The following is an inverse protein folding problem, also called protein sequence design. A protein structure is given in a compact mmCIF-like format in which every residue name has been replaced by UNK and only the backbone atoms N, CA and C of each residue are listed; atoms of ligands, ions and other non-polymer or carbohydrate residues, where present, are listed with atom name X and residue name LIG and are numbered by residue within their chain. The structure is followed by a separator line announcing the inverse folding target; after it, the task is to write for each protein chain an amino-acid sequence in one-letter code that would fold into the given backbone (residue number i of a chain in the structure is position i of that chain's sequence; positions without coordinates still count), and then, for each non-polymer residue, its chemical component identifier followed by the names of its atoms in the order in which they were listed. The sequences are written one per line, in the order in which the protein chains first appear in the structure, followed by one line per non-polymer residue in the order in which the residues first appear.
data_IF_588514139481
#
_entry.id   IF_588514139481
#
_cell.length_a   1.000
_cell.length_b   1.000
_cell.length_c   1.000
_cell.angle_alpha   90.00
_cell.angle_beta   90.00
_cell.angle_gamma   90.00
#
_symmetry.space_group_name_H-M   'P 1'
#
loop_
_entity.id
_entity.type
_entity.pdbx_description
1 polymer ?
#
# COMPACT_ATOMS: atom_id res chain seq x y z
N UNK A 1 6.17 -6.78 -25.72
CA UNK A 1 4.76 -6.37 -26.30
C UNK A 1 3.55 -5.97 -25.18
N UNK A 2 3.44 -4.68 -25.21
CA UNK A 2 2.42 -3.91 -24.02
C UNK A 2 0.98 -4.37 -23.77
N UNK A 3 0.82 -5.35 -24.89
CA UNK A 3 -0.48 -6.48 -24.30
C UNK A 3 -0.26 -6.83 -23.78
N UNK A 4 0.63 -7.78 -23.14
CA UNK A 4 1.11 -8.68 -21.88
C UNK A 4 1.29 -8.34 -20.99
N UNK A 5 1.56 -7.02 -20.92
CA UNK A 5 1.81 -6.25 -18.91
C UNK A 5 0.01 -6.04 -19.01
N UNK A 6 -0.15 -6.39 -17.63
CA UNK A 6 -1.11 -6.53 -16.75
C UNK A 6 -1.10 -4.20 -16.33
N UNK A 7 -2.60 -3.88 -16.83
CA UNK A 7 -2.41 -2.78 -17.14
C UNK A 7 -3.13 -2.37 -15.12
N UNK A 8 -2.98 -1.06 -14.88
CA UNK A 8 -2.44 -0.34 -13.77
C UNK A 8 -3.94 -0.98 -12.84
N UNK A 9 -4.90 -0.98 -13.51
CA UNK A 9 -5.95 -1.53 -12.77
C UNK A 9 -6.54 -3.01 -12.50
N UNK A 10 -5.84 -3.44 -13.58
CA UNK A 10 -6.25 -4.67 -13.31
C UNK A 10 -4.89 -5.65 -11.99
N UNK A 11 -4.05 -4.84 -11.89
CA UNK A 11 -2.83 -4.66 -10.92
C UNK A 11 -3.47 -4.76 -9.67
N UNK A 12 -3.90 -3.50 -9.54
CA UNK A 12 -3.84 -3.09 -8.60
C UNK A 12 -5.54 -3.59 -7.62
N UNK A 13 -6.56 -3.96 -8.41
CA UNK A 13 -7.26 -5.36 -8.16
C UNK A 13 -7.03 -6.57 -7.28
N UNK A 14 -5.94 -7.23 -8.29
CA UNK A 14 -5.35 -8.56 -7.52
C UNK A 14 -4.56 -8.23 -6.74
N UNK A 15 -3.74 -6.87 -5.98
CA UNK A 15 -3.41 -6.43 -5.14
C UNK A 15 -4.57 -6.30 -3.70
N UNK A 16 -5.56 -5.46 -4.26
CA UNK A 16 -6.28 -5.30 -2.83
C UNK A 16 -7.22 -7.00 -2.71
N UNK A 17 -7.32 -7.98 -3.91
CA UNK A 17 -7.92 -9.31 -3.71
C UNK A 17 -7.12 -9.88 -2.70
N UNK A 18 -5.81 -9.50 -2.66
CA UNK A 18 -4.73 -10.37 -1.97
C UNK A 18 -4.87 -9.56 -0.43
N UNK A 19 -4.78 -8.53 -0.35
CA UNK A 19 -5.46 -7.66 0.95
C UNK A 19 -6.20 -8.21 1.80
N UNK A 20 -7.59 -8.34 1.14
CA UNK A 20 -8.83 -8.56 1.21
C UNK A 20 -8.66 -10.42 2.02
N UNK A 21 -7.91 -10.98 0.92
CA UNK A 21 -8.02 -12.18 1.54
C UNK A 21 -7.17 -12.61 3.12
N UNK A 22 -5.96 -11.92 2.92
CA UNK A 22 -5.30 -11.76 3.87
C UNK A 22 -5.53 -11.22 5.72
N UNK A 23 -6.07 -10.22 5.40
CA UNK A 23 -6.52 -9.69 6.00
C UNK A 23 -8.11 -8.99 6.58
N UNK A 24 -8.68 -9.22 5.72
CA UNK A 24 -10.37 -8.82 5.49
C UNK A 24 -10.55 -7.22 5.01
N UNK A 25 -11.86 -6.63 5.72
CA UNK A 25 -12.14 -5.22 5.15
C UNK A 25 -12.67 -4.55 6.28
N UNK A 26 -12.90 -5.12 7.46
CA UNK A 26 -13.74 -4.65 9.02
C UNK A 26 -12.43 -3.40 8.79
N UNK A 27 -13.10 -2.35 8.82
CA UNK A 27 -12.03 -0.93 9.31
C UNK A 27 -10.51 -1.31 9.05
N UNK A 28 -9.93 -2.34 7.80
CA UNK A 28 -8.26 -2.03 7.74
C UNK A 28 -7.63 -1.10 7.60
N UNK A 29 -6.36 -0.66 8.20
CA UNK A 29 -5.78 0.53 7.77
C UNK A 29 -4.46 -0.69 7.03
N UNK A 30 -4.33 0.44 5.88
CA UNK A 30 -2.97 -0.18 5.29
C UNK A 30 -2.09 1.30 4.62
N UNK A 31 -0.91 0.86 4.94
CA UNK A 31 0.40 1.39 4.85
C UNK A 31 0.88 1.44 3.40
N UNK A 32 1.19 2.39 2.88
CA UNK A 32 1.78 2.09 1.02
C UNK A 32 3.22 3.17 1.48
N UNK A 33 4.10 2.72 1.67
CA UNK A 33 5.43 3.64 1.27
C UNK A 33 6.69 3.35 -0.16
N UNK A 34 7.60 3.77 0.06
CA UNK A 34 8.59 3.49 -1.11
C UNK A 34 9.78 4.17 -1.26
N UNK A 35 10.18 3.84 -2.78
CA UNK A 35 11.43 4.88 -2.85
C UNK A 35 11.56 6.09 -2.99
N UNK A 36 12.18 6.87 -2.56
CA UNK A 36 12.28 8.29 -3.02
C UNK A 36 12.20 8.44 -4.51
N UNK A 37 11.29 9.22 -4.84
CA UNK A 37 10.86 9.03 -6.39
C UNK A 37 9.48 8.54 -6.99
N UNK A 38 9.50 7.38 -6.37
CA UNK A 38 7.66 7.25 -6.70
C UNK A 38 6.54 7.54 -5.95
N UNK A 39 5.35 7.68 -7.05
CA UNK A 39 4.26 8.15 -6.58
C UNK A 39 3.46 7.73 -5.81
N UNK A 40 3.57 7.50 -4.35
CA UNK A 40 2.87 7.38 -3.60
C UNK A 40 1.63 7.24 -3.37
N UNK A 41 1.26 8.62 -4.05
CA UNK A 41 -0.34 9.10 -3.80
C UNK A 41 -1.32 8.71 -4.83
N UNK A 42 -0.29 8.65 -6.09
CA UNK A 42 -1.33 7.62 -7.21
C UNK A 42 -1.02 6.26 -6.95
N UNK A 43 -0.04 5.29 -6.25
CA UNK A 43 -0.50 4.30 -6.05
C UNK A 43 -1.89 3.72 -4.92
N UNK A 44 -1.96 4.74 -4.12
CA UNK A 44 -2.79 4.62 -2.87
C UNK A 44 -3.93 4.90 -3.66
N UNK A 45 -4.40 6.22 -4.74
CA UNK A 45 -5.58 6.33 -5.27
C UNK A 45 -5.71 4.98 -6.05
N UNK A 46 -4.93 4.24 -7.36
CA UNK A 46 -5.27 3.41 -7.71
C UNK A 46 -5.70 2.56 -7.14
N UNK A 47 -4.89 1.82 -5.72
CA UNK A 47 -5.55 0.75 -4.70
C UNK A 47 -7.32 1.04 -4.65
N UNK A 48 -7.56 2.20 -4.19
CA UNK A 48 -8.55 2.88 -3.90
C UNK A 48 -9.59 2.20 -5.15
N UNK A 49 -9.69 2.47 -6.40
CA UNK A 49 -9.80 2.10 -7.18
C UNK A 49 -10.07 0.43 -7.07
N UNK A 50 -9.09 -0.42 -6.97
CA UNK A 50 -9.20 -1.72 -6.86
C UNK A 50 -9.76 -2.57 -5.75
N UNK A 51 -9.74 -1.77 -4.59
CA UNK A 51 -11.17 -2.19 -3.35
C UNK A 51 -11.94 -2.04 -3.60
N UNK A 52 -12.78 -0.63 -4.54
CA UNK A 52 -14.18 -0.51 -4.78
C UNK A 52 -14.24 -1.34 -6.33
N UNK A 53 -13.34 -1.59 -7.27
CA UNK A 53 -13.79 -2.80 -7.77
C UNK A 53 -14.58 -4.09 -7.18
N UNK A 54 -13.80 -4.49 -5.85
CA UNK A 54 -14.18 -5.79 -5.20
C UNK A 54 -15.86 -5.48 -4.38
N UNK A 55 -16.28 -4.27 -4.24
CA UNK A 55 -17.59 -3.80 -3.66
C UNK A 55 -16.88 -3.48 -1.78
N UNK A 56 -15.18 -2.86 -2.27
CA UNK A 56 -15.33 -2.66 -0.64
C UNK A 56 -15.04 -0.78 -0.72
N UNK A 57 -15.63 -0.19 -0.13
CA UNK A 57 -15.55 1.09 0.34
C UNK A 57 -14.26 1.26 0.57
N UNK A 58 -13.50 2.18 0.06
CA UNK A 58 -11.87 2.77 0.55
C UNK A 58 -11.73 4.14 -0.10
N UNK A 59 -10.69 4.87 1.22
CA UNK A 59 -10.71 6.05 1.27
C UNK A 59 -8.70 6.01 1.21
N UNK A 60 -8.25 7.01 0.75
CA UNK A 60 -7.14 7.25 0.34
C UNK A 60 -6.75 8.81 1.68
N UNK A 61 -5.39 8.81 1.92
CA UNK A 61 -5.22 9.84 3.12
C UNK A 61 -3.49 9.86 3.28
N UNK A 62 -2.67 11.09 2.90
CA UNK A 62 -1.67 11.40 3.11
C UNK A 62 -1.21 11.44 4.74
N UNK A 63 -0.05 10.62 4.78
CA UNK A 63 0.29 11.06 6.24
C UNK A 63 0.80 12.10 6.78
N UNK A 64 0.91 13.14 7.41
CA UNK A 64 1.13 14.18 7.85
C UNK A 64 2.54 13.81 8.26
N UNK A 65 2.96 13.14 8.83
CA UNK A 65 4.58 12.70 9.46
C UNK A 65 4.40 10.93 9.20
N UNK A 66 5.72 10.66 10.30
CA UNK A 66 6.17 9.19 10.31
C UNK A 66 6.48 8.92 11.45
N UNK A 67 5.54 9.94 12.11
CA UNK A 67 5.27 9.70 14.11
C UNK A 67 4.14 8.51 14.20
N UNK A 68 4.84 7.69 14.85
CA UNK A 68 3.55 6.57 15.17
C UNK A 68 2.63 7.10 15.91
N UNK A 69 2.85 8.04 17.20
CA UNK A 69 2.00 8.53 17.93
C UNK A 69 0.67 9.55 16.85
N UNK A 70 1.23 10.54 16.21
CA UNK A 70 0.38 11.26 15.53
C UNK A 70 -0.53 10.38 14.62
N UNK A 71 0.15 9.44 13.88
CA UNK A 71 -0.33 8.41 12.78
C UNK A 71 -1.66 8.04 13.23
N UNK A 72 -1.52 7.32 14.53
CA UNK A 72 -2.47 6.62 15.23
C UNK A 72 -3.54 8.02 15.81
N UNK A 73 -3.44 9.04 16.43
CA UNK A 73 -4.35 9.77 16.72
C UNK A 73 -4.78 10.72 15.68
N UNK A 74 -4.22 11.13 14.55
CA UNK A 74 -4.87 11.55 13.59
C UNK A 74 -5.20 10.96 12.56
N UNK A 75 -5.05 9.68 12.30
CA UNK A 75 -5.68 8.68 11.18
C UNK A 75 -6.42 7.47 11.41
N UNK A 76 -5.23 6.76 12.31
CA UNK A 76 -5.92 5.07 12.30
C UNK A 76 -6.94 5.10 13.50
N UNK A 77 -7.35 5.63 14.72
CA UNK A 77 -8.37 5.63 15.63
C UNK A 77 -9.02 6.55 15.31
N UNK A 78 -9.43 7.40 14.44
CA UNK A 78 -10.03 8.54 13.97
C UNK A 78 -10.76 7.54 13.36
N UNK A 79 -10.88 6.58 12.28
CA UNK A 79 -11.22 5.57 11.31
C UNK A 79 -11.53 4.68 12.00
N UNK A 80 -11.06 4.02 12.57
CA UNK A 80 -11.54 2.71 13.00
C UNK A 80 -12.72 3.01 13.86
N UNK A 81 -12.46 4.14 14.80
CA UNK A 81 -14.23 4.63 15.61
C UNK A 81 -14.95 4.98 14.92
N UNK A 82 -14.99 5.68 13.55
CA UNK A 82 -15.81 6.61 13.30
C UNK A 82 -16.97 5.86 12.45
N UNK A 83 -16.84 4.22 12.01
CA UNK A 83 -17.84 3.84 11.37
C UNK A 83 -17.79 1.91 12.23
N UNK A 84 -18.71 1.91 11.40
CA UNK A 84 -18.49 -0.20 11.67
C UNK A 84 -18.73 -0.38 10.16
N UNK A 85 -18.32 -2.39 10.47
CA UNK A 85 -18.84 -2.51 9.03
C UNK A 85 -17.24 -2.67 7.95
N UNK A 86 -17.38 -3.05 6.91
CA UNK A 86 -16.28 -2.60 5.64
C UNK A 86 -15.85 -1.56 5.31
N UNK A 87 -14.68 -1.53 5.41
CA UNK A 87 -14.08 -0.07 5.03
C UNK A 87 -12.76 -0.11 5.05
N UNK A 88 -11.69 0.62 3.77
CA UNK A 88 -10.30 -0.06 3.92
C UNK A 88 -10.00 2.01 4.56
N UNK A 89 -8.91 1.98 4.94
CA UNK A 89 -8.36 3.26 5.31
C UNK A 89 -6.76 3.26 4.57
N UNK A 90 -6.10 4.06 3.43
CA UNK A 90 -4.98 3.62 2.68
C UNK A 90 -4.08 4.79 2.91
N UNK A 91 -3.07 4.95 3.51
CA UNK A 91 -2.36 5.57 4.68
C UNK A 91 -0.95 5.74 3.70
N UNK A 92 -0.70 6.61 3.22
CA UNK A 92 0.66 6.90 1.94
C UNK A 92 1.73 8.02 2.57
N UNK A 93 3.41 7.42 2.66
CA UNK A 93 3.93 8.74 2.68
C UNK A 93 5.33 8.02 3.13
N UNK A 94 6.22 8.49 3.13
CA UNK A 94 7.89 8.07 2.91
C UNK A 94 8.03 7.40 4.62
N UNK A 95 8.67 6.49 5.05
CA UNK A 95 8.88 6.06 6.04
C UNK A 95 7.99 5.77 7.31
N UNK A 96 6.66 5.43 6.38
CA UNK A 96 5.46 5.17 7.39
C UNK A 96 5.73 3.15 7.36
N UNK A 97 6.92 2.58 6.66
CA UNK A 97 7.11 1.34 7.04
C UNK A 97 8.27 0.84 8.25
N UNK A 98 8.87 1.97 8.35
CA UNK A 98 9.70 2.49 9.07
C UNK A 98 9.40 1.31 10.39
N UNK A 99 10.84 0.89 10.91
CA UNK A 99 10.95 0.33 12.52
C UNK A 99 10.29 1.07 13.34
N UNK A 100 8.89 1.09 14.10
CA UNK A 100 8.88 1.32 14.97
C UNK A 100 7.14 2.29 14.28
N UNK A 101 7.02 2.03 13.42
CA UNK A 101 5.86 2.50 12.83
C UNK A 101 4.98 1.58 12.04
N UNK A 102 5.59 0.53 11.84
CA UNK A 102 4.97 -0.40 10.47
C UNK A 102 3.82 -0.94 11.36
N UNK A 103 3.89 -1.41 12.74
CA UNK A 103 2.63 -1.92 13.65
C UNK A 103 1.64 -1.22 13.12
N UNK A 104 1.47 -0.77 13.18
CA UNK A 104 0.02 0.37 12.99
C UNK A 104 -1.24 0.01 11.92
N UNK A 105 0.21 -0.98 10.89
CA UNK A 105 -0.78 -1.37 9.80
C UNK A 105 -1.22 -2.85 8.98
N UNK A 106 -2.45 -2.90 9.09
CA UNK A 106 -2.49 -4.44 8.97
C UNK A 106 -2.14 -5.09 7.98
N UNK A 107 -2.42 -4.15 6.89
CA UNK A 107 -1.26 -4.51 5.38
C UNK A 107 -0.78 -3.44 4.66
N UNK A 108 0.48 -3.71 4.22
CA UNK A 108 1.47 -3.01 3.88
C UNK A 108 1.81 -3.30 2.62
N UNK A 109 2.26 -2.07 1.53
CA UNK A 109 2.95 -2.11 -0.01
C UNK A 109 3.78 -1.60 0.27
N UNK A 110 5.15 -1.74 -0.32
CA UNK A 110 6.38 -1.13 -0.64
C UNK A 110 6.10 -0.87 -2.09
N UNK A 111 6.57 -0.16 -2.39
CA UNK A 111 6.25 0.50 -3.82
C UNK A 111 8.11 1.08 -3.91
N UNK A 112 8.35 0.60 -5.51
CA UNK A 112 9.91 1.03 -5.55
C UNK A 112 9.77 0.86 -7.60
N UNK A 113 10.97 0.99 -7.72
CA UNK A 113 11.32 1.33 -9.07
C UNK A 113 12.62 0.56 -9.75
N UNK A 114 12.91 0.22 -11.04
CA UNK A 114 14.09 -0.66 -11.18
C UNK A 114 15.67 0.35 -10.91
N UNK A 115 15.44 1.55 -11.24
CA UNK A 115 16.60 2.54 -11.09
C UNK A 115 16.87 3.19 -9.63
N UNK A 116 16.24 2.39 -8.43
CA UNK A 116 16.25 2.41 -7.02
C UNK A 116 16.89 1.37 -6.44
N UNK A 117 16.85 0.49 -7.31
CA UNK A 117 17.33 -0.98 -7.21
C UNK A 117 18.48 -1.28 -5.80
N UNK A 118 19.40 -0.81 -6.28
CA UNK A 118 20.49 -0.55 -5.38
C UNK A 118 20.72 0.05 -4.21
N UNK A 119 19.59 1.00 -3.65
CA UNK A 119 19.47 1.86 -3.00
C UNK A 119 17.91 1.81 -2.11
N UNK A 120 17.61 0.60 -2.31
CA UNK A 120 16.48 -0.31 -1.71
C UNK A 120 16.66 -0.48 0.02
N UNK A 121 15.95 -0.29 0.65
CA UNK A 121 16.11 -0.59 2.35
C UNK A 121 15.17 -2.16 2.38
N UNK A 122 16.53 -3.12 2.54
CA UNK A 122 16.07 -4.38 2.31
C UNK A 122 14.68 -4.77 3.83
N UNK A 123 15.52 -4.26 4.61
CA UNK A 123 14.66 -4.24 5.93
C UNK A 123 13.11 -3.87 5.84
N UNK A 124 12.73 -2.91 4.93
CA UNK A 124 11.72 -2.11 5.03
C UNK A 124 10.66 -3.24 3.57
N UNK A 125 11.22 -3.61 2.40
CA UNK A 125 10.76 -4.25 1.91
C UNK A 125 10.53 -5.96 2.46
N UNK A 126 11.33 -6.57 3.23
CA UNK A 126 11.44 -7.76 3.70
C UNK A 126 10.08 -7.54 4.63
N UNK A 127 9.68 -6.18 5.78
CA UNK A 127 8.59 -6.17 6.46
C UNK A 127 7.42 -6.01 5.14
N UNK A 128 7.61 -5.48 4.40
CA UNK A 128 6.16 -5.30 3.66
C UNK A 128 5.22 -6.14 3.14
N UNK A 129 4.02 -6.37 3.37
CA UNK A 129 3.22 -7.75 3.21
C UNK A 129 3.33 -8.35 1.27
N UNK A 130 3.52 -6.42 0.59
CA UNK A 130 3.83 -6.82 -0.47
C UNK A 130 4.42 -5.56 -1.08
N UNK A 131 5.06 -6.26 -2.44
CA UNK A 131 6.22 -5.39 -2.92
C UNK A 131 5.64 -4.92 -4.11
N UNK A 132 5.15 -3.46 -5.22
CA UNK A 132 4.43 -3.21 -6.29
C UNK A 132 6.10 -2.49 -7.12
N UNK A 133 6.26 -3.04 -8.33
CA UNK A 133 7.98 -2.07 -9.06
C UNK A 133 6.76 -1.55 -9.95
N UNK A 134 7.06 -0.18 -10.11
CA UNK A 134 6.43 0.68 -10.96
C UNK A 134 7.45 1.51 -11.91
N UNK A 135 8.14 0.43 -12.52
CA UNK A 135 9.61 1.12 -13.24
C UNK A 135 8.32 1.55 -14.57
N UNK A 136 7.45 0.56 -14.73
CA UNK A 136 6.51 1.69 -16.06
C UNK A 136 5.23 1.27 -14.85
N UNK A 137 4.96 3.04 -14.65
CA UNK A 137 3.74 3.46 -13.91
C UNK A 137 1.95 2.80 -14.26
N UNK A 138 2.36 2.68 -15.64
CA UNK A 138 1.16 2.43 -16.32
C UNK A 138 1.06 1.12 -16.23
N UNK A 139 2.13 0.05 -15.91
CA UNK A 139 1.74 -1.42 -16.22
C UNK A 139 2.78 -1.93 -14.46
N UNK A 140 2.36 -1.54 -13.49
CA UNK A 140 3.01 -1.97 -12.42
C UNK A 140 2.62 -3.31 -12.63
N UNK A 141 3.66 -3.80 -11.42
CA UNK A 141 4.10 -5.41 -11.19
C UNK A 141 4.07 -5.58 -9.88
N UNK A 142 3.31 -6.40 -9.68
CA UNK A 142 3.62 -7.03 -7.82
C UNK A 142 4.59 -7.69 -8.39
N UNK A 143 5.69 -7.78 -7.52
CA UNK A 143 6.54 -8.29 -7.39
C UNK A 143 6.79 -9.53 -6.40
N UNK A 144 7.36 -10.87 -6.40
CA UNK A 144 7.24 -11.54 -5.19
C UNK A 144 8.34 -11.87 -4.68
N UNK A 145 8.69 -12.19 -3.35
CA UNK A 145 9.60 -12.78 -3.14
C UNK A 145 9.84 -14.62 -3.66
N UNK A 146 10.98 -14.55 -4.60
CA UNK A 146 11.54 -16.19 -4.83
C UNK A 146 12.24 -16.52 -3.65
N UNK A 147 12.46 -16.08 -2.83
CA UNK A 147 13.78 -16.55 -1.84
C UNK A 147 12.82 -18.12 -1.52
N UNK A 148 13.14 -18.88 -1.77
CA UNK A 148 12.92 -19.95 -1.72
C UNK A 148 13.79 -20.93 -1.23
#
# INVERSE_FOLDING_TARGET
MARWAPEETDTMAAIAAEAIAQVGTNRTVIGVDGQDGTDLERVAAALVTGFEQHGISAMAAAAPSADQDRLRSDLVTPFRTSGAGDGVLIVHGRGILAHGVRTLWRWSLWVEQESGRLERRADVKIAASAVLDVTDPEHPRREWNDAC
#
